data_IF_728606184837
#
_entry.id   IF_728606184837
#
_cell.length_a   1.000
_cell.length_b   1.000
_cell.length_c   1.000
_cell.angle_alpha   90.00
_cell.angle_beta   90.00
_cell.angle_gamma   90.00
#
_symmetry.space_group_name_H-M   'P 1'
#
loop_
_entity.id
_entity.type
_entity.pdbx_description
1 polymer ?
#
# COMPACT_ATOMS: atom_id res chain seq x y z
N UNK A 1 -19.70 -17.07 6.56
CA UNK A 1 -18.64 -17.38 6.75
C UNK A 1 -18.19 -15.68 7.07
N UNK A 2 -16.95 -15.27 8.58
CA UNK A 2 -16.80 -14.69 9.01
C UNK A 2 -15.45 -13.99 8.02
N UNK A 3 -15.58 -12.78 7.40
CA UNK A 3 -14.53 -12.01 6.49
C UNK A 3 -13.46 -12.31 7.33
N UNK A 4 -11.96 -12.49 6.93
CA UNK A 4 -10.72 -12.27 7.56
C UNK A 4 -10.34 -11.41 6.66
N UNK A 5 -9.35 -10.64 7.36
CA UNK A 5 -8.68 -9.19 6.70
C UNK A 5 -7.07 -9.31 7.40
N UNK A 6 -5.91 -8.95 6.47
CA UNK A 6 -4.99 -8.76 7.05
C UNK A 6 -4.74 -7.66 6.78
N UNK A 7 -3.68 -6.39 7.16
CA UNK A 7 -3.46 -5.36 7.38
C UNK A 7 -1.95 -5.33 7.81
N UNK A 8 -0.83 -5.07 6.95
CA UNK A 8 0.62 -4.92 7.07
C UNK A 8 0.55 -2.95 6.78
N UNK A 9 1.26 -2.83 8.28
CA UNK A 9 1.46 -1.45 8.34
C UNK A 9 0.65 -0.38 9.19
N UNK A 10 -0.10 -1.60 10.24
CA UNK A 10 -1.19 -1.08 10.75
C UNK A 10 -0.93 -0.38 12.20
N UNK A 11 0.54 -0.07 12.02
CA UNK A 11 0.98 0.55 13.50
C UNK A 11 0.51 1.71 14.09
N UNK A 12 0.04 2.88 12.45
CA UNK A 12 -0.09 4.60 12.42
C UNK A 12 -0.87 4.80 10.84
N UNK A 13 -1.16 5.86 10.74
CA UNK A 13 -1.25 6.17 9.83
C UNK A 13 -2.85 5.56 9.15
N UNK A 14 -2.95 5.68 7.84
CA UNK A 14 -3.87 4.49 6.64
C UNK A 14 -4.02 4.03 7.04
N UNK A 15 -2.92 2.86 7.45
CA UNK A 15 -3.43 1.38 7.94
C UNK A 15 -3.96 1.11 8.56
N UNK A 16 -3.53 2.02 10.45
CA UNK A 16 -4.86 1.40 10.82
C UNK A 16 -6.00 2.08 11.05
N UNK A 17 -6.04 3.23 10.22
CA UNK A 17 -7.33 3.77 9.79
C UNK A 17 -8.52 2.22 9.26
N UNK A 18 -7.95 2.12 8.65
CA UNK A 18 -8.20 1.09 7.53
C UNK A 18 -8.82 -0.30 8.23
N UNK A 19 -7.64 -0.66 9.81
CA UNK A 19 -7.93 -1.87 10.04
C UNK A 19 -9.05 -1.64 11.50
N UNK A 20 -9.37 -0.42 12.06
CA UNK A 20 -10.27 -0.34 12.67
C UNK A 20 -11.51 -0.25 12.18
N UNK A 21 -11.40 0.33 10.94
CA UNK A 21 -13.13 0.99 10.16
C UNK A 21 -13.24 -0.84 9.72
N UNK A 22 -11.85 -1.52 9.49
CA UNK A 22 -13.07 -3.44 8.51
C UNK A 22 -13.47 -3.93 9.78
N UNK A 23 -12.68 -3.47 11.05
CA UNK A 23 -13.21 -4.99 12.81
C UNK A 23 -14.74 -3.95 12.91
N UNK A 24 -14.92 -2.52 12.62
CA UNK A 24 -15.98 -1.63 12.71
C UNK A 24 -17.01 -2.46 11.99
N UNK A 25 -16.66 -3.06 10.67
CA UNK A 25 -17.87 -3.27 9.66
C UNK A 25 -17.65 -5.46 9.58
N UNK A 26 -17.28 -5.24 10.86
CA UNK A 26 -17.55 -6.71 11.19
C UNK A 26 -16.75 -8.05 10.73
N UNK A 27 -15.21 -7.19 10.19
CA UNK A 27 -14.31 -8.62 9.95
C UNK A 27 -13.52 -8.70 10.92
N UNK A 28 -13.08 -9.97 10.92
CA UNK A 28 -11.35 -10.85 11.87
C UNK A 28 -10.49 -10.20 11.04
N UNK A 29 -9.68 -9.64 12.07
CA UNK A 29 -8.58 -9.01 11.73
C UNK A 29 -7.18 -8.92 12.20
N UNK A 30 -6.48 -9.65 11.23
CA UNK A 30 -4.77 -9.73 11.71
C UNK A 30 -4.15 -8.48 11.15
N UNK A 31 -3.45 -8.12 12.14
CA UNK A 31 -2.65 -6.55 11.87
C UNK A 31 -0.97 -6.80 12.21
N UNK A 32 -0.32 -6.39 11.31
CA UNK A 32 1.11 -6.05 11.33
C UNK A 32 1.67 -4.99 10.64
N UNK A 33 3.34 -5.03 12.07
CA UNK A 33 4.03 -3.86 11.67
C UNK A 33 5.46 -3.76 12.83
N UNK A 34 6.42 -2.98 12.49
CA UNK A 34 7.69 -3.34 12.89
C UNK A 34 7.10 -2.94 15.11
N UNK A 35 6.54 -2.07 15.37
CA UNK A 35 5.79 -1.74 16.49
C UNK A 35 4.69 -2.08 17.25
N UNK A 36 5.25 -3.21 17.70
CA UNK A 36 4.01 -3.76 18.16
C UNK A 36 2.69 -3.74 19.52
N UNK A 37 3.93 -2.44 20.04
CA UNK A 37 2.90 -1.68 21.42
C UNK A 37 1.64 -1.29 20.50
N UNK A 38 2.16 -0.52 19.48
CA UNK A 38 1.04 0.42 18.72
C UNK A 38 0.00 -0.11 17.94
N UNK A 39 0.00 -1.59 17.79
CA UNK A 39 -0.67 -2.94 17.08
C UNK A 39 -1.44 -3.44 18.41
N UNK A 40 -1.03 -3.45 19.53
CA UNK A 40 -1.81 -3.71 20.84
C UNK A 40 -2.99 -2.46 21.10
N UNK A 41 -2.94 -1.72 20.62
CA UNK A 41 -3.57 -0.24 21.22
C UNK A 41 -5.21 -0.63 19.97
N UNK A 42 -4.63 -1.75 18.86
CA UNK A 42 -6.04 -1.79 18.01
C UNK A 42 -6.87 -3.07 18.76
N UNK A 43 -6.65 -3.77 19.58
CA UNK A 43 -7.11 -5.01 19.90
C UNK A 43 -7.68 -6.12 18.64
N UNK A 44 -6.77 -6.01 17.92
CA UNK A 44 -7.50 -7.08 16.82
C UNK A 44 -7.23 -8.30 17.04
N UNK A 45 -7.97 -9.32 15.90
CA UNK A 45 -7.82 -10.62 16.46
C UNK A 45 -6.73 -11.75 16.28
N UNK A 46 -5.60 -11.22 15.35
CA UNK A 46 -4.38 -11.55 15.52
C UNK A 46 -3.44 -10.46 15.21
N UNK A 47 -1.96 -10.31 16.07
CA UNK A 47 -0.99 -9.34 15.86
C UNK A 47 0.51 -10.74 15.43
N UNK A 48 0.97 -9.59 14.34
CA UNK A 48 2.38 -10.44 14.20
C UNK A 48 3.27 -8.94 14.02
N UNK A 49 4.56 -9.25 14.52
CA UNK A 49 5.81 -8.21 14.63
C UNK A 49 6.40 -8.22 12.91
N UNK A 50 6.20 -7.98 12.04
CA UNK A 50 6.43 -7.90 10.58
C UNK A 50 7.80 -6.51 10.36
N UNK A 51 8.64 -6.88 10.15
CA UNK A 51 9.56 -5.95 9.51
C UNK A 51 9.49 -6.31 7.55
N UNK A 52 8.79 -5.58 6.82
CA UNK A 52 8.89 -6.35 5.21
C UNK A 52 10.55 -6.06 4.83
N UNK A 53 10.99 -5.06 5.28
CA UNK A 53 12.46 -5.98 4.62
C UNK A 53 13.24 -7.35 5.19
N UNK A 54 13.25 -7.86 6.22
CA UNK A 54 13.62 -8.91 6.74
C UNK A 54 12.73 -9.76 5.76
N UNK A 55 14.04 -11.32 6.08
CA UNK A 55 13.87 -12.47 5.61
C UNK A 55 12.74 -13.15 5.60
N UNK A 56 12.15 -12.79 7.50
CA UNK A 56 11.34 -14.27 7.71
C UNK A 56 10.05 -13.46 7.55
N UNK A 57 10.34 -12.08 7.24
CA UNK A 57 8.63 -11.84 6.68
C UNK A 57 7.23 -12.70 6.19
N UNK A 58 7.90 -13.42 5.40
CA UNK A 58 7.11 -14.26 4.43
C UNK A 58 6.18 -14.71 5.73
N UNK A 59 7.49 -15.83 6.52
CA UNK A 59 7.02 -16.71 7.49
C UNK A 59 6.26 -15.99 8.43
N UNK A 60 6.52 -15.51 8.96
CA UNK A 60 5.86 -14.15 9.76
C UNK A 60 3.99 -14.41 8.99
N UNK A 61 3.99 -13.71 7.78
CA UNK A 61 3.07 -13.49 7.40
C UNK A 61 1.99 -14.84 7.40
N UNK A 62 2.76 -15.74 7.00
CA UNK A 62 2.26 -17.38 7.35
C UNK A 62 1.66 -17.41 8.45
N UNK A 63 2.47 -16.96 9.49
CA UNK A 63 2.06 -17.41 10.37
C UNK A 63 1.00 -16.40 11.47
N UNK A 64 0.47 -15.62 10.59
CA UNK A 64 -0.51 -14.91 11.29
C UNK A 64 -1.70 -14.85 10.25
N UNK A 65 -1.69 -15.70 9.21
CA UNK A 65 -2.59 -16.34 8.32
C UNK A 65 -3.19 -17.49 8.93
N UNK A 66 -2.41 -18.05 9.62
CA UNK A 66 -2.65 -19.37 10.45
C UNK A 66 -3.47 -19.37 11.41
N UNK A 67 -3.03 -18.54 12.20
CA UNK A 67 -3.59 -17.68 13.35
C UNK A 67 -5.31 -17.14 13.59
N UNK A 68 -5.22 -16.59 12.27
CA UNK A 68 -6.23 -15.74 11.89
C UNK A 68 -7.12 -16.75 11.36
N UNK A 69 -6.59 -18.07 10.89
CA UNK A 69 -7.70 -19.33 10.58
C UNK A 69 -7.82 -18.72 8.95
N UNK A 70 -7.11 -18.18 8.27
CA UNK A 70 -6.87 -18.02 6.98
C UNK A 70 -7.16 -16.44 6.32
N UNK A 71 -7.31 -15.96 5.58
CA UNK A 71 -7.58 -14.54 4.60
C UNK A 71 -8.32 -14.66 3.40
N UNK A 72 -9.21 -13.39 3.54
CA UNK A 72 -10.03 -12.88 2.32
C UNK A 72 -9.49 -11.69 1.68
N UNK A 73 -9.08 -10.83 2.65
CA UNK A 73 -8.60 -9.43 1.87
C UNK A 73 -6.91 -9.55 2.67
N UNK A 74 -6.33 -9.25 1.78
CA UNK A 74 -4.89 -8.48 1.99
C UNK A 74 -4.69 -7.44 1.63
N UNK A 75 -4.54 -6.48 2.58
CA UNK A 75 -4.37 -4.85 2.88
C UNK A 75 -2.60 -4.48 3.11
N UNK A 76 -2.11 -3.98 2.17
CA UNK A 76 -0.54 -3.61 2.10
C UNK A 76 -0.85 -1.94 1.94
N UNK A 77 -0.45 -1.39 3.58
CA UNK A 77 0.04 -0.02 3.64
C UNK A 77 1.44 0.08 4.28
N UNK A 78 2.89 -0.61 4.30
CA UNK A 78 3.69 -0.35 4.76
C UNK A 78 4.33 0.20 3.33
N UNK A 79 5.28 1.55 4.15
CA UNK A 79 6.01 2.12 2.96
C UNK A 79 6.32 2.96 3.41
N UNK A 80 8.08 3.52 3.25
CA UNK A 80 8.35 5.13 3.53
C UNK A 80 8.63 5.82 2.52
N UNK A 81 8.77 7.16 2.66
CA UNK A 81 8.90 8.22 1.41
C UNK A 81 9.54 9.51 2.14
N UNK A 82 10.82 10.13 1.70
CA UNK A 82 11.61 11.13 1.85
C UNK A 82 11.38 11.60 0.63
N UNK A 83 11.89 13.30 0.87
CA UNK A 83 13.00 14.11 -0.32
C UNK A 83 14.07 13.75 -0.28
N UNK A 84 14.70 13.73 -1.49
CA UNK A 84 15.59 13.26 -1.42
C UNK A 84 17.09 13.98 -2.49
N UNK A 85 16.83 15.10 -2.51
CA UNK A 85 17.56 16.62 -3.82
C UNK A 85 18.60 15.95 -4.01
N UNK A 86 19.57 15.91 -2.34
CA UNK A 86 21.05 15.53 -2.60
C UNK A 86 21.56 13.88 -2.83
N UNK A 87 21.20 12.92 -3.13
CA UNK A 87 20.98 11.60 -3.51
C UNK A 87 21.06 10.91 -2.89
N UNK A 88 21.03 11.45 -1.08
CA UNK A 88 21.58 10.46 -0.08
C UNK A 88 21.38 9.03 -0.16
N UNK A 89 22.33 8.16 -0.21
CA UNK A 89 22.44 6.79 -0.67
C UNK A 89 22.02 5.72 0.32
N UNK A 90 21.82 6.47 1.46
CA UNK A 90 21.05 5.86 3.00
C UNK A 90 19.43 5.61 2.31
N UNK A 91 19.28 6.98 1.90
CA UNK A 91 17.61 7.28 1.89
C UNK A 91 17.07 6.57 0.59
N UNK A 92 18.14 6.91 -0.15
CA UNK A 92 17.43 5.76 -1.82
C UNK A 92 17.17 4.50 -1.32
N UNK A 93 18.42 3.44 -0.76
CA UNK A 93 18.24 2.57 -0.80
C UNK A 93 17.31 1.69 0.49
N UNK A 94 17.34 2.37 1.55
CA UNK A 94 15.91 2.30 2.33
C UNK A 94 14.32 2.19 1.63
N UNK A 95 14.34 3.35 1.00
CA UNK A 95 13.01 3.17 0.21
C UNK A 95 13.13 2.25 -0.99
N UNK A 96 14.32 2.25 -1.63
CA UNK A 96 14.30 0.46 -2.53
C UNK A 96 13.79 -0.60 -1.90
N UNK A 97 14.80 -1.09 -0.64
CA UNK A 97 14.78 -2.08 0.31
C UNK A 97 13.31 -1.96 0.99
N UNK A 98 12.72 -0.57 1.36
CA UNK A 98 11.02 -0.71 2.05
C UNK A 98 9.91 -1.49 0.70
N UNK A 99 9.89 0.01 -0.15
CA UNK A 99 9.11 -0.25 -0.90
C UNK A 99 9.19 -0.67 -2.12
N UNK A 100 10.12 -1.57 -2.43
CA UNK A 100 10.54 -2.73 -3.77
C UNK A 100 10.72 -3.72 -3.00
N UNK A 101 11.82 -4.26 -2.66
CA UNK A 101 11.74 -5.49 -1.96
C UNK A 101 10.57 -6.17 -1.13
N UNK A 102 10.54 -5.13 -0.02
CA UNK A 102 9.48 -5.50 1.10
C UNK A 102 8.28 -5.67 0.35
N UNK A 103 7.64 -4.65 -0.51
CA UNK A 103 6.41 -4.68 -1.36
C UNK A 103 6.58 -6.04 -1.85
N UNK A 104 7.30 -6.22 -2.71
CA UNK A 104 7.47 -7.23 -3.27
C UNK A 104 7.14 -8.73 -2.61
N UNK A 105 7.96 -8.87 -1.76
CA UNK A 105 7.80 -10.18 -0.96
C UNK A 105 6.37 -10.06 -0.75
N UNK A 106 5.87 -9.13 0.35
CA UNK A 106 5.10 -9.60 0.76
C UNK A 106 3.75 -9.80 0.00
N UNK A 107 3.57 -8.72 -1.17
CA UNK A 107 2.41 -9.31 -2.39
C UNK A 107 2.05 -10.17 -2.85
N UNK A 108 3.73 -10.73 -2.99
CA UNK A 108 4.05 -12.35 -3.31
C UNK A 108 3.54 -12.99 -3.19
N UNK A 109 3.60 -13.13 -1.89
CA UNK A 109 3.32 -14.37 -0.51
C UNK A 109 1.81 -14.18 -0.19
N UNK A 110 1.14 -13.07 -0.25
CA UNK A 110 -0.19 -13.09 -0.04
C UNK A 110 -0.69 -13.78 -1.71
N UNK A 111 -0.33 -13.30 -2.79
CA UNK A 111 -0.79 -13.93 -3.95
C UNK A 111 -0.13 -15.31 -4.12
N UNK A 112 0.42 -15.65 -3.75
CA UNK A 112 0.73 -17.32 -3.95
C UNK A 112 -0.44 -18.63 -2.75
N UNK A 113 -0.84 -17.72 -1.78
CA UNK A 113 -1.82 -17.83 -0.56
C UNK A 113 -2.82 -18.00 -1.88
N UNK A 114 -3.70 -17.04 -2.41
CA UNK A 114 -4.97 -16.68 -2.82
C UNK A 114 -4.65 -17.81 -4.33
N UNK A 115 -3.18 -17.67 -4.68
CA UNK A 115 -3.22 -18.70 -5.35
C UNK A 115 -3.62 -20.57 -5.11
N UNK A 116 -3.39 -20.63 -4.05
CA UNK A 116 -3.53 -21.75 -3.92
C UNK A 116 -5.30 -22.16 -3.42
N UNK A 117 -5.98 -20.71 -2.67
CA UNK A 117 -6.80 -21.08 -2.07
C UNK A 117 -7.97 -20.77 -3.41
N UNK A 118 -7.65 -20.50 -4.63
CA UNK A 118 -8.40 -19.96 -5.82
C UNK A 118 -9.14 -18.54 -6.27
N UNK A 119 -9.12 -17.94 -5.18
CA UNK A 119 -9.81 -16.97 -4.76
C UNK A 119 -9.29 -15.71 -3.82
N UNK A 120 -9.08 -14.25 -3.72
CA UNK A 120 -9.16 -13.66 -2.50
C UNK A 120 -9.04 -12.10 -3.22
N UNK A 121 -8.40 -11.27 -2.42
CA UNK A 121 -8.20 -9.77 -2.68
C UNK A 121 -7.08 -9.86 -1.95
N UNK A 122 -6.27 -8.66 -2.99
CA UNK A 122 -5.06 -8.16 -2.82
C UNK A 122 -5.64 -6.19 -2.92
N UNK A 123 -5.20 -5.53 -2.09
CA UNK A 123 -5.37 -4.30 -2.04
C UNK A 123 -4.52 -3.47 -1.39
N UNK A 124 -3.69 -2.39 -2.12
CA UNK A 124 -1.88 -1.68 -1.84
C UNK A 124 -2.18 -0.48 -2.13
N UNK A 125 -1.80 0.33 -0.98
CA UNK A 125 -1.09 1.85 -0.89
C UNK A 125 -0.15 2.00 -1.85
N UNK A 126 -0.27 2.44 -2.99
CA UNK A 126 0.78 3.01 -3.88
C UNK A 126 0.87 4.50 -3.88
N UNK A 127 0.94 5.19 -5.15
CA UNK A 127 0.51 6.66 -4.73
C UNK A 127 0.44 7.30 -5.94
N UNK A 128 0.13 8.63 -6.06
CA UNK A 128 0.06 9.35 -7.57
C UNK A 128 1.55 9.72 -8.05
N UNK A 129 2.25 9.27 -7.15
CA UNK A 129 3.59 10.18 -7.24
C UNK A 129 4.16 8.54 -8.45
N UNK A 130 4.04 7.25 -8.52
CA UNK A 130 4.07 6.73 -9.64
C UNK A 130 3.53 7.01 -11.02
N UNK A 131 3.01 8.25 -10.91
CA UNK A 131 2.50 8.81 -12.12
C UNK A 131 3.89 9.21 -13.16
N UNK A 132 4.48 9.87 -12.41
CA UNK A 132 5.77 10.44 -13.61
C UNK A 132 7.10 10.46 -12.17
N UNK A 133 8.39 10.24 -13.05
CA UNK A 133 9.59 10.53 -11.72
C UNK A 133 9.51 12.20 -11.39
N UNK A 134 9.73 12.01 -9.99
CA UNK A 134 10.06 13.43 -9.14
C UNK A 134 11.26 13.57 -8.76
N UNK A 135 11.43 14.61 -9.25
CA UNK A 135 12.77 14.98 -8.73
C UNK A 135 13.38 14.95 -7.51
N UNK A 136 12.30 15.67 -6.51
CA UNK A 136 12.79 15.66 -4.97
C UNK A 136 12.87 14.44 -4.80
N UNK A 137 12.07 12.62 -4.94
CA UNK A 137 12.40 11.83 -4.51
C UNK A 137 12.29 10.91 -5.33
N UNK A 138 13.41 10.67 -5.97
CA UNK A 138 13.91 10.08 -7.21
C UNK A 138 13.29 8.31 -6.69
N UNK A 139 14.02 7.63 -5.54
CA UNK A 139 13.76 6.63 -5.50
C UNK A 139 12.35 6.41 -4.93
N UNK A 140 11.48 6.82 -4.45
CA UNK A 140 10.46 7.28 -4.24
C UNK A 140 9.26 7.31 -5.27
N UNK A 141 9.39 8.13 -5.93
CA UNK A 141 8.66 7.93 -7.50
C UNK A 141 8.78 6.66 -8.43
N UNK A 142 10.26 5.93 -8.46
CA UNK A 142 10.60 4.77 -8.97
C UNK A 142 9.92 4.18 -8.68
N UNK A 143 9.69 3.62 -7.11
CA UNK A 143 8.81 2.61 -6.07
C UNK A 143 7.62 2.49 -6.16
N UNK A 144 7.06 3.34 -6.32
CA UNK A 144 5.60 3.74 -6.47
C UNK A 144 5.26 3.67 -7.90
N UNK A 145 6.19 3.80 -8.81
CA UNK A 145 5.88 2.95 -10.37
C UNK A 145 5.51 1.61 -10.19
N UNK A 146 6.96 1.41 -9.98
CA UNK A 146 6.99 -0.23 -10.31
C UNK A 146 5.93 -0.69 -9.22
N UNK A 147 5.57 -0.66 -8.10
CA UNK A 147 4.34 -1.32 -7.33
C UNK A 147 3.24 -1.01 -8.05
N UNK A 148 2.77 0.05 -8.68
CA UNK A 148 1.59 0.01 -9.73
C UNK A 148 1.66 -0.93 -11.01
N UNK A 149 2.58 -1.03 -11.81
CA UNK A 149 3.09 -2.39 -12.48
C UNK A 149 3.05 -3.25 -12.15
N UNK A 150 3.62 -3.77 -10.91
CA UNK A 150 3.65 -5.11 -10.00
C UNK A 150 2.37 -5.74 -9.94
N UNK A 151 1.55 -4.46 -9.82
CA UNK A 151 0.07 -5.21 -8.74
C UNK A 151 -0.47 -5.35 -11.06
N UNK A 152 -0.50 -4.84 -11.35
CA UNK A 152 -1.20 -5.07 -13.10
C UNK A 152 -0.73 -6.22 -13.77
N UNK A 153 0.50 -6.28 -14.09
CA UNK A 153 1.12 -8.08 -13.71
C UNK A 153 0.64 -8.99 -13.26
N UNK A 154 0.20 -8.73 -11.65
CA UNK A 154 -0.05 -10.16 -11.63
C UNK A 154 -1.50 -9.97 -11.27
N UNK A 155 -2.27 -9.18 -11.49
CA UNK A 155 -3.53 -9.36 -12.22
C UNK A 155 -3.67 -9.60 -13.17
N UNK A 156 -2.93 -9.66 -14.39
CA UNK A 156 -2.64 -10.23 -15.44
C UNK A 156 -2.47 -12.17 -15.04
N UNK A 157 -1.54 -11.97 -15.17
CA UNK A 157 -1.04 -13.53 -14.06
C UNK A 157 -2.68 -14.28 -13.54
N UNK A 158 -3.13 -13.42 -12.57
CA UNK A 158 -4.01 -14.27 -12.09
C UNK A 158 -5.33 -14.63 -13.11
N UNK A 159 -5.39 -13.51 -14.33
CA UNK A 159 -6.20 -14.00 -15.44
C UNK A 159 -6.05 -14.87 -15.91
N UNK A 160 -5.25 -15.12 -16.54
CA UNK A 160 -4.51 -16.01 -17.47
C UNK A 160 -4.68 -17.04 -17.01
N UNK A 161 -4.78 -17.17 -15.87
CA UNK A 161 -4.53 -18.80 -14.69
C UNK A 161 -6.17 -19.12 -14.26
N UNK A 162 -7.07 -18.09 -14.41
CA UNK A 162 -8.34 -18.60 -14.46
C UNK A 162 -8.78 -18.04 -12.75
N UNK A 163 -7.58 -18.04 -11.81
CA UNK A 163 -7.94 -17.35 -10.21
C UNK A 163 -9.02 -16.20 -10.09
N UNK A 164 -9.61 -16.19 -9.37
CA UNK A 164 -10.44 -15.08 -8.90
C UNK A 164 -9.71 -14.47 -7.73
N UNK A 165 -8.58 -14.09 -8.30
CA UNK A 165 -8.13 -12.91 -7.16
C UNK A 165 -7.97 -11.90 -7.63
N UNK A 166 -8.69 -10.79 -6.77
CA UNK A 166 -8.96 -9.27 -7.27
C UNK A 166 -7.67 -8.57 -6.58
N UNK A 167 -7.79 -7.64 -7.19
CA UNK A 167 -6.69 -6.05 -7.12
C UNK A 167 -7.15 -4.80 -6.68
N UNK A 168 -6.71 -3.88 -6.09
CA UNK A 168 -7.12 -2.57 -5.93
C UNK A 168 -5.58 -2.09 -5.76
N UNK A 169 -5.65 -1.40 -6.26
CA UNK A 169 -4.54 -0.36 -6.50
C UNK A 169 -4.84 1.09 -6.06
N UNK A 170 -4.99 1.65 -4.83
CA UNK A 170 -5.37 2.87 -4.05
C UNK A 170 -3.69 3.48 -4.22
N UNK A 171 -4.00 5.06 -4.78
CA UNK A 171 -3.07 5.87 -5.59
C UNK A 171 -3.53 7.14 -4.27
N UNK A 172 -3.22 7.41 -3.08
CA UNK A 172 -3.39 8.83 -2.73
C UNK A 172 -2.54 9.58 -3.11
N UNK A 173 -3.26 10.80 -2.63
CA UNK A 173 -1.98 11.77 -2.99
C UNK A 173 -1.42 12.29 -1.72
N UNK A 174 -1.03 13.73 -0.96
CA UNK A 174 -0.40 13.77 0.12
C UNK A 174 -1.37 13.80 1.48
N UNK A 175 -1.18 13.02 2.19
CA UNK A 175 -1.77 12.70 3.48
C UNK A 175 -1.07 12.50 4.61
N UNK A 176 -1.98 13.38 5.58
CA UNK A 176 -1.69 13.68 7.03
C UNK A 176 -1.31 12.27 7.69
N UNK A 177 0.20 12.36 7.24
CA UNK A 177 0.56 10.84 8.55
C UNK A 177 1.89 11.24 8.57
N UNK A 178 2.27 10.75 9.43
CA UNK A 178 3.97 10.32 9.88
C UNK A 178 4.90 10.55 8.23
N UNK A 179 4.57 9.83 7.65
CA UNK A 179 5.67 9.81 6.02
C UNK A 179 6.12 11.21 5.82
N UNK A 180 4.75 12.33 6.09
CA UNK A 180 4.75 13.62 5.37
C UNK A 180 5.41 14.33 6.50
N UNK A 181 6.26 13.94 7.68
CA UNK A 181 6.26 14.47 9.02
C UNK A 181 7.79 15.72 8.41
N UNK A 182 7.64 16.41 8.17
CA UNK A 182 8.83 17.75 8.02
C UNK A 182 8.52 19.14 7.67
N UNK A 183 9.13 19.58 7.45
CA UNK A 183 8.95 21.45 7.42
C UNK A 183 8.62 21.85 6.14
N UNK A 184 7.57 20.81 5.44
CA UNK A 184 7.29 20.94 4.29
C UNK A 184 6.23 21.08 4.03
N UNK A 185 5.46 22.35 3.37
CA UNK A 185 4.15 22.51 3.13
C UNK A 185 3.45 21.92 2.06
N UNK A 186 2.73 20.76 2.11
CA UNK A 186 2.17 19.88 1.22
C UNK A 186 0.85 20.92 0.60
N UNK A 187 0.71 21.12 -0.38
CA UNK A 187 -0.75 20.74 -1.27
C UNK A 187 -2.13 20.05 -0.93
N UNK A 188 -3.12 20.48 -0.58
CA UNK A 188 -4.24 19.46 -0.81
C UNK A 188 -4.08 18.34 -0.10
N UNK A 189 -3.77 18.59 1.52
CA UNK A 189 -3.23 17.55 2.29
C UNK A 189 -4.80 16.86 2.58
N UNK A 190 -5.28 15.71 2.68
CA UNK A 190 -6.28 14.93 3.10
C UNK A 190 -6.08 13.96 4.59
N UNK A 191 -7.08 13.86 5.41
CA UNK A 191 -6.99 12.95 6.56
C UNK A 191 -7.18 11.96 5.94
N UNK A 192 -6.36 11.26 7.06
CA UNK A 192 -6.31 9.45 7.27
C UNK A 192 -7.88 8.41 7.34
N UNK A 193 -8.19 9.04 8.16
CA UNK A 193 -9.86 9.10 8.39
C UNK A 193 -10.65 9.04 7.21
N UNK A 194 -10.36 9.89 6.25
CA UNK A 194 -11.50 9.85 5.37
C UNK A 194 -10.83 9.37 4.02
N UNK A 195 -9.24 9.55 3.82
CA UNK A 195 -8.18 8.53 2.75
C UNK A 195 -8.88 6.73 3.11
N UNK A 196 -8.49 6.58 4.72
CA UNK A 196 -9.43 5.01 5.03
C UNK A 196 -10.97 5.09 4.47
N UNK A 197 -11.85 5.86 4.83
CA UNK A 197 -12.98 5.38 4.15
C UNK A 197 -13.49 5.40 2.72
N UNK A 198 -12.47 6.19 1.69
CA UNK A 198 -12.60 5.98 0.38
C UNK A 198 -11.81 4.63 -0.06
N UNK A 199 -11.06 4.14 0.54
CA UNK A 199 -10.23 2.82 0.67
C UNK A 199 -11.12 1.85 0.87
N UNK A 200 -11.91 1.60 1.81
CA UNK A 200 -12.71 0.73 1.97
C UNK A 200 -14.02 0.88 0.70
N UNK A 201 -14.38 2.30 0.66
CA UNK A 201 -15.48 1.97 -0.55
C UNK A 201 -14.85 1.71 -2.01
N UNK A 202 -13.50 1.70 -2.29
CA UNK A 202 -12.83 0.92 -3.75
C UNK A 202 -12.61 -0.80 -3.45
N UNK A 203 -12.12 -0.82 -1.91
CA UNK A 203 -12.29 -2.31 -1.96
C UNK A 203 -13.71 -2.99 -2.16
N UNK A 204 -14.85 -2.55 -1.06
CA UNK A 204 -16.22 -3.26 -1.60
C UNK A 204 -17.17 -3.09 -3.13
N UNK A 205 -16.78 -1.99 -3.70
CA UNK A 205 -16.55 -2.13 -5.06
C UNK A 205 -15.82 -2.45 -6.08
N UNK A 206 -15.41 -2.81 -5.44
CA UNK A 206 -13.96 -3.70 -6.46
C UNK A 206 -12.95 -3.03 -7.50
N UNK A 207 -13.19 -1.71 -6.89
CA UNK A 207 -12.13 -0.67 -8.01
C UNK A 207 -10.91 -1.51 -8.01
N UNK A 208 -10.24 -1.78 -9.70
CA UNK A 208 -9.12 -2.00 -10.10
C UNK A 208 -7.89 -0.91 -9.69
N UNK A 209 -8.31 0.01 -9.60
CA UNK A 209 -7.15 1.40 -9.49
C UNK A 209 -8.28 2.42 -8.72
N UNK A 210 -8.00 3.10 -7.66
CA UNK A 210 -8.45 4.32 -6.98
C UNK A 210 -7.72 4.97 -6.90
N UNK A 211 -7.78 6.49 -7.44
CA UNK A 211 -6.83 7.89 -7.27
C UNK A 211 -8.20 8.69 -5.84
N UNK A 212 -7.50 8.58 -5.08
CA UNK A 212 -8.01 9.02 -4.15
C UNK A 212 -8.57 10.84 -4.05
N UNK A 213 -9.92 11.41 -3.90
CA UNK A 213 -9.96 12.73 -4.00
C UNK A 213 -9.99 13.09 -5.88
N UNK A 214 -11.24 14.06 -6.05
CA UNK A 214 -11.18 14.19 -7.46
C UNK A 214 -10.05 14.82 -8.24
N UNK A 215 -9.62 16.47 -7.04
CA UNK A 215 -8.50 16.83 -7.75
C UNK A 215 -7.09 16.15 -8.05
N UNK A 216 -6.56 15.24 -7.28
CA UNK A 216 -5.68 13.99 -7.73
C UNK A 216 -5.79 13.35 -9.48
N UNK A 217 -7.14 12.90 -9.34
CA UNK A 217 -7.55 12.37 -10.57
C UNK A 217 -7.23 13.09 -11.87
N UNK A 218 -7.80 14.64 -11.31
CA UNK A 218 -7.41 15.66 -12.74
C UNK A 218 -6.19 15.49 -12.80
N UNK A 219 -5.51 15.97 -11.64
CA UNK A 219 -3.84 16.10 -11.40
C UNK A 219 -2.91 15.01 -12.21
N UNK A 220 -3.32 13.88 -11.94
CA UNK A 220 -2.94 12.43 -12.87
C UNK A 220 -3.02 12.34 -14.06
N UNK A 221 -4.34 12.52 -14.13
CA UNK A 221 -4.75 12.75 -16.07
C UNK A 221 -4.21 14.04 -16.71
N UNK A 222 -4.31 15.14 -16.12
CA UNK A 222 -3.06 15.88 -16.71
C UNK A 222 -1.58 15.42 -16.76
N UNK A 223 -1.02 15.03 -15.55
CA UNK A 223 0.10 14.74 -15.69
C UNK A 223 1.00 13.28 -16.96
N UNK A 224 -0.02 12.68 -17.00
CA UNK A 224 -0.07 11.65 -18.13
C UNK A 224 0.13 11.73 -19.43
N UNK A 225 -0.71 12.86 -19.65
CA UNK A 225 -0.79 13.46 -20.76
C UNK A 225 0.39 14.36 -21.20
N UNK A 226 1.54 14.98 -20.33
CA UNK A 226 2.53 15.56 -20.42
C UNK A 226 3.64 14.94 -21.07
N UNK A 227 4.12 15.35 -22.17
CA UNK A 227 5.16 14.56 -23.28
C UNK A 227 6.66 14.73 -21.95
N UNK A 228 7.23 13.46 -21.92
CA UNK A 228 8.68 13.20 -21.34
C UNK A 228 9.53 14.50 -21.09
N UNK A 229 9.62 14.92 -22.76
CA UNK A 229 10.89 15.85 -23.07
C UNK A 229 10.47 17.25 -22.15
N UNK A 230 8.86 17.50 -21.90
CA UNK A 230 8.56 18.91 -21.35
C UNK A 230 8.88 18.59 -19.77
N UNK A 231 8.19 17.25 -19.29
CA UNK A 231 8.30 16.98 -18.11
C UNK A 231 9.59 17.27 -17.26
N UNK A 232 10.21 16.26 -17.93
CA UNK A 232 11.65 16.97 -17.44
C UNK A 232 12.77 17.93 -17.36
N UNK A 233 11.96 19.11 -17.80
CA UNK A 233 12.26 20.70 -17.65
C UNK A 233 11.11 21.27 -16.57
N UNK A 234 10.20 21.01 -15.90
CA UNK A 234 9.40 21.38 -14.83
C UNK A 234 10.25 21.15 -13.76
N UNK A 235 10.06 22.34 -12.91
CA UNK A 235 10.70 22.50 -11.34
C UNK A 235 9.86 21.90 -10.55
N UNK A 236 9.81 20.94 -9.87
CA UNK A 236 9.09 20.66 -8.90
C UNK A 236 9.52 21.09 -7.45
#
# INVERSE_FOLDING_TARGET
MDKRAIVIGASSGIGREVAMLLMEQGWTVGVAARRVEKLQELHAAAIEQIDVTQEDATTKLQALISSLGGMDLFFYASGIGKQNRELKEDIELATLQTNGLGFTRMIGEAYRYFAQQGCGHIAAITSIAGTKGLGPAPSYSATKAMQNVYLQALEQQANARGLKIRFTDIRPGFVDTALLNGDFHYPMMLRPERVAKEILYAINHRRHIRVIDWKYRLLTALWRRIPRWLWRRIRL
#
